data_IF_231309897297
#
_entry.id   IF_231309897297
#
_cell.length_a   1.000
_cell.length_b   1.000
_cell.length_c   1.000
_cell.angle_alpha   90.00
_cell.angle_beta   90.00
_cell.angle_gamma   90.00
#
_symmetry.space_group_name_H-M   'P 1'
#
loop_
_entity.id
_entity.type
_entity.pdbx_description
1 polymer ?
#
# COMPACT_ATOMS: atom_id res chain seq x y z
N UNK A 1 -2.13 82.64 52.56
CA UNK A 1 -0.64 82.98 53.42
C UNK A 1 -0.34 81.54 53.39
N UNK A 2 0.91 81.07 52.36
CA UNK A 2 2.25 80.27 53.03
C UNK A 2 2.08 79.55 51.54
N UNK A 3 3.43 80.48 51.32
CA UNK A 3 4.42 79.88 50.62
C UNK A 3 5.09 79.33 51.05
N UNK A 4 6.35 78.62 50.87
CA UNK A 4 7.63 77.76 51.73
C UNK A 4 7.58 76.80 52.10
N UNK A 5 6.96 75.81 51.07
CA UNK A 5 7.45 73.86 51.17
C UNK A 5 8.06 73.58 49.53
N UNK A 6 9.03 74.17 48.85
CA UNK A 6 9.20 73.42 47.63
C UNK A 6 10.57 73.22 49.11
N UNK A 7 10.93 72.38 49.97
CA UNK A 7 12.53 71.51 50.22
C UNK A 7 13.46 71.45 48.38
N UNK A 8 14.30 72.37 48.55
CA UNK A 8 15.51 71.73 47.60
C UNK A 8 16.39 70.49 48.04
N UNK A 9 15.65 69.56 46.82
CA UNK A 9 16.44 68.51 47.23
C UNK A 9 17.94 68.65 46.58
N UNK A 10 18.76 68.38 46.65
CA UNK A 10 20.20 68.12 46.56
C UNK A 10 20.49 67.43 45.58
N UNK A 11 21.14 67.93 44.41
CA UNK A 11 21.15 67.62 42.75
C UNK A 11 21.93 65.76 42.65
N UNK A 12 22.81 65.94 44.04
CA UNK A 12 24.09 65.31 44.30
C UNK A 12 22.96 63.65 44.41
N UNK A 13 22.26 63.84 45.26
CA UNK A 13 20.83 63.07 45.69
C UNK A 13 20.31 61.89 44.54
N UNK A 14 19.28 63.35 43.81
CA UNK A 14 18.77 63.21 43.02
C UNK A 14 19.62 62.12 41.48
N UNK A 15 20.31 62.27 41.85
CA UNK A 15 21.62 61.77 40.38
C UNK A 15 22.08 60.11 40.81
N UNK A 16 22.06 59.66 42.21
CA UNK A 16 22.33 58.37 43.01
C UNK A 16 21.33 57.75 43.20
N UNK A 17 19.89 58.44 42.84
CA UNK A 17 18.63 58.12 42.86
C UNK A 17 18.08 57.38 41.71
N UNK A 18 18.22 58.24 40.50
CA UNK A 18 18.35 57.77 38.95
C UNK A 18 19.20 56.85 38.55
N UNK A 19 20.47 57.17 38.95
CA UNK A 19 21.39 55.89 38.30
C UNK A 19 21.38 54.60 38.95
N UNK A 20 20.96 54.10 40.47
CA UNK A 20 20.78 53.15 40.95
C UNK A 20 19.33 52.50 40.53
N UNK A 21 17.97 53.46 40.59
CA UNK A 21 17.09 53.15 39.99
C UNK A 21 17.08 52.35 38.31
N UNK A 22 18.08 53.08 37.33
CA UNK A 22 17.58 53.05 36.23
C UNK A 22 18.84 51.54 35.83
N UNK A 23 19.84 51.38 36.89
CA UNK A 23 20.59 50.56 36.17
C UNK A 23 20.08 48.92 36.40
N UNK A 24 19.09 48.92 37.52
CA UNK A 24 18.32 48.03 38.42
C UNK A 24 17.17 47.27 37.48
N UNK A 25 16.55 48.72 36.87
CA UNK A 25 15.20 48.64 36.32
C UNK A 25 15.68 48.56 34.89
N UNK A 26 16.85 48.79 34.05
CA UNK A 26 17.17 48.21 32.57
C UNK A 26 17.99 46.59 33.19
N UNK A 27 18.77 46.13 33.89
CA UNK A 27 18.97 44.88 33.96
C UNK A 27 17.59 43.73 33.99
N UNK A 28 16.60 44.38 34.54
CA UNK A 28 15.17 43.43 34.69
C UNK A 28 14.49 43.04 32.84
N UNK A 29 14.55 44.43 32.18
CA UNK A 29 14.01 43.97 30.94
C UNK A 29 15.21 43.17 29.74
N UNK A 30 16.32 43.34 30.60
CA UNK A 30 17.47 42.54 29.57
C UNK A 30 17.47 41.28 29.88
N UNK A 31 17.08 40.52 31.47
CA UNK A 31 17.25 38.92 31.74
C UNK A 31 15.65 38.56 30.93
N UNK A 32 14.73 39.03 31.44
CA UNK A 32 13.12 38.78 30.73
C UNK A 32 13.16 38.88 29.36
N UNK A 33 13.48 39.98 28.23
CA UNK A 33 14.03 39.44 26.79
C UNK A 33 15.07 38.19 26.53
N UNK A 34 16.10 38.07 27.02
CA UNK A 34 17.27 36.91 27.17
C UNK A 34 16.55 36.20 27.30
N UNK A 35 15.37 35.26 28.11
CA UNK A 35 14.87 34.15 28.63
C UNK A 35 13.73 34.40 27.44
N UNK A 36 12.82 35.19 27.29
CA UNK A 36 11.74 35.21 25.76
C UNK A 36 12.63 35.05 24.69
N UNK A 37 13.44 35.28 24.32
CA UNK A 37 14.53 35.02 22.92
C UNK A 37 14.95 33.52 23.04
N UNK A 38 15.86 33.02 24.27
CA UNK A 38 16.43 31.41 24.27
C UNK A 38 15.29 30.63 24.51
N UNK A 39 13.99 30.72 24.84
CA UNK A 39 12.68 29.79 24.51
C UNK A 39 11.89 30.23 23.42
N UNK A 40 11.98 30.93 22.08
CA UNK A 40 11.87 30.78 21.30
C UNK A 40 12.75 30.13 20.55
N UNK A 41 13.92 30.33 20.78
CA UNK A 41 15.15 29.37 19.87
C UNK A 41 15.03 28.26 19.82
N UNK A 42 14.43 27.63 21.77
CA UNK A 42 14.47 26.54 21.35
C UNK A 42 13.14 25.57 20.98
N UNK A 43 11.97 26.34 20.78
CA UNK A 43 10.60 26.00 20.32
C UNK A 43 10.98 25.94 19.02
N UNK A 44 11.70 26.61 18.11
CA UNK A 44 12.05 27.23 16.92
C UNK A 44 12.88 25.53 16.34
N UNK A 45 13.72 25.35 17.29
CA UNK A 45 14.88 24.27 17.25
C UNK A 45 14.06 22.68 17.54
N UNK A 46 13.39 22.79 18.27
CA UNK A 46 12.36 21.62 18.40
C UNK A 46 11.36 21.63 16.99
N UNK A 47 10.77 22.48 16.66
CA UNK A 47 10.22 22.91 15.41
C UNK A 47 10.82 22.23 14.23
N UNK A 48 11.70 22.76 14.13
CA UNK A 48 12.99 22.19 13.06
C UNK A 48 13.23 20.76 12.81
N UNK A 49 13.91 20.46 14.06
CA UNK A 49 14.01 18.83 14.27
C UNK A 49 13.16 17.91 13.94
N UNK A 50 11.45 18.32 14.16
CA UNK A 50 10.61 17.45 14.40
C UNK A 50 9.79 17.02 12.60
N UNK A 51 10.42 18.57 11.87
CA UNK A 51 9.90 18.73 10.51
C UNK A 51 11.28 17.61 9.89
N UNK A 52 12.22 17.90 10.56
CA UNK A 52 13.87 17.15 9.66
C UNK A 52 13.46 15.76 9.48
N UNK A 53 12.62 15.33 10.77
CA UNK A 53 12.62 13.74 10.88
C UNK A 53 11.25 13.59 9.78
N UNK A 54 9.98 14.18 10.06
CA UNK A 54 9.24 14.24 8.85
C UNK A 54 8.76 14.04 7.94
N UNK A 55 10.23 14.60 6.96
CA UNK A 55 10.67 15.06 5.63
C UNK A 55 11.49 13.93 5.38
N UNK A 56 12.29 13.14 6.38
CA UNK A 56 13.05 12.13 6.06
C UNK A 56 11.80 10.82 5.92
N UNK A 57 10.70 10.81 6.95
CA UNK A 57 10.04 9.52 6.69
C UNK A 57 9.38 9.44 5.39
N UNK A 58 8.16 11.20 5.04
CA UNK A 58 7.38 11.37 3.66
C UNK A 58 8.87 11.05 2.70
N UNK A 59 9.99 11.23 2.86
CA UNK A 59 10.66 11.12 1.34
C UNK A 59 11.23 9.39 1.09
N UNK A 60 11.67 8.64 2.39
CA UNK A 60 11.31 7.33 2.63
C UNK A 60 10.12 6.65 1.96
N UNK A 61 9.29 6.82 2.37
CA UNK A 61 7.40 6.76 1.87
C UNK A 61 7.44 7.23 0.64
N UNK A 62 7.67 8.35 -0.16
CA UNK A 62 7.19 9.03 -1.43
C UNK A 62 8.31 7.80 -2.09
N UNK A 63 9.59 7.63 -2.28
CA UNK A 63 10.31 7.02 -2.77
C UNK A 63 9.99 5.26 -2.96
N UNK A 64 9.40 4.86 -1.93
CA UNK A 64 9.02 3.12 -1.97
C UNK A 64 7.71 3.84 -2.67
N UNK A 65 6.50 4.22 -2.22
CA UNK A 65 5.34 4.56 -3.48
C UNK A 65 5.93 4.95 -5.08
N UNK A 66 6.92 5.77 -4.82
CA UNK A 66 7.36 5.80 -6.50
C UNK A 66 8.40 4.62 -7.38
N UNK A 67 8.90 3.41 -6.18
CA UNK A 67 9.23 2.49 -6.69
C UNK A 67 8.07 0.93 -6.74
N UNK A 68 6.80 1.77 -6.31
CA UNK A 68 5.61 0.70 -6.74
C UNK A 68 5.05 0.87 -7.88
N UNK A 69 5.09 2.83 -8.04
CA UNK A 69 4.47 3.33 -9.31
C UNK A 69 5.17 3.32 -10.54
N UNK A 70 6.48 2.64 -10.29
CA UNK A 70 7.16 2.77 -11.56
C UNK A 70 7.15 1.45 -12.03
N UNK A 71 7.27 0.26 -11.01
CA UNK A 71 7.19 -1.03 -11.10
C UNK A 71 5.83 -1.22 -11.29
N UNK A 72 4.91 -1.11 -11.09
CA UNK A 72 3.40 -1.03 -11.57
C UNK A 72 3.20 -0.56 -13.10
N UNK A 73 3.63 0.83 -13.48
CA UNK A 73 3.85 1.32 -14.92
C UNK A 73 4.01 0.92 -15.68
N UNK A 74 5.45 0.15 -15.19
CA UNK A 74 6.34 -0.55 -16.28
C UNK A 74 5.35 -1.76 -16.72
N UNK A 75 4.76 -2.41 -16.04
CA UNK A 75 3.78 -3.78 -15.67
C UNK A 75 2.54 -3.50 -16.95
N UNK A 76 2.06 -2.63 -16.42
CA UNK A 76 0.69 -1.92 -16.81
C UNK A 76 0.30 -1.26 -17.87
N UNK A 77 2.19 -0.64 -19.11
CA UNK A 77 1.78 0.40 -19.77
C UNK A 77 0.93 0.00 -21.30
N UNK A 78 1.36 -1.21 -21.71
CA UNK A 78 0.94 -2.06 -22.60
C UNK A 78 -0.53 -3.09 -22.24
N UNK A 79 -0.60 -3.56 -21.01
CA UNK A 79 -1.33 -4.03 -20.69
C UNK A 79 -2.94 -4.01 -19.94
N UNK A 80 -2.93 -2.40 -19.78
CA UNK A 80 -4.32 -1.78 -18.92
C UNK A 80 -5.30 -2.32 -19.88
N UNK A 81 -5.91 -2.06 -21.03
CA UNK A 81 -6.89 -2.69 -21.63
C UNK A 81 -7.72 -4.39 -21.43
N UNK A 82 -6.40 -4.84 -21.36
CA UNK A 82 -6.63 -6.75 -21.19
C UNK A 82 -6.65 -6.75 -20.06
N UNK A 83 -5.69 -6.64 -19.05
CA UNK A 83 -5.84 -6.82 -17.41
C UNK A 83 -7.04 -6.17 -17.06
N UNK A 84 -7.72 -4.79 -17.59
CA UNK A 84 -9.10 -4.45 -17.06
C UNK A 84 -10.05 -5.09 -17.99
N UNK A 85 -10.22 -5.55 -19.37
CA UNK A 85 -11.21 -6.29 -19.48
C UNK A 85 -11.06 -7.59 -18.86
N UNK A 86 -10.07 -8.33 -18.27
CA UNK A 86 -9.87 -9.57 -17.74
C UNK A 86 -10.58 -10.08 -16.60
N UNK A 87 -10.47 -8.45 -15.75
CA UNK A 87 -10.75 -8.55 -14.31
C UNK A 87 -12.52 -8.42 -14.91
N UNK A 88 -12.60 -7.16 -15.37
CA UNK A 88 -14.56 -7.33 -15.94
C UNK A 88 -15.13 -8.23 -16.63
N UNK A 89 -14.44 -9.47 -17.31
CA UNK A 89 -14.72 -10.51 -17.52
C UNK A 89 -15.10 -12.04 -16.47
N UNK A 90 -13.87 -11.43 -15.73
CA UNK A 90 -14.29 -12.66 -14.49
C UNK A 90 -15.38 -12.29 -13.58
N UNK A 91 -15.79 -10.77 -12.70
CA UNK A 91 -16.61 -10.33 -12.70
C UNK A 91 -18.05 -10.12 -13.20
N UNK A 92 -18.08 -10.01 -14.60
CA UNK A 92 -19.53 -10.51 -15.36
C UNK A 92 -19.66 -11.98 -15.35
N UNK A 93 -18.85 -12.98 -15.78
CA UNK A 93 -18.38 -14.92 -15.23
C UNK A 93 -19.31 -14.70 -13.70
N UNK A 94 -18.74 -13.75 -12.55
CA UNK A 94 -19.37 -14.33 -11.62
C UNK A 94 -20.85 -13.86 -11.40
N UNK A 95 -20.87 -12.92 -12.01
CA UNK A 95 -22.85 -12.10 -11.93
C UNK A 95 -23.51 -12.90 -12.75
N UNK A 96 -23.37 -13.26 -13.94
CA UNK A 96 -23.75 -14.67 -14.85
C UNK A 96 -23.85 -15.87 -13.71
N UNK A 97 -23.22 -16.58 -13.06
CA UNK A 97 -22.97 -17.63 -12.17
C UNK A 97 -24.09 -17.21 -11.11
N UNK A 98 -24.17 -16.17 -10.76
CA UNK A 98 -25.50 -15.79 -9.48
C UNK A 98 -26.70 -15.74 -10.25
N UNK A 99 -26.72 -15.31 -11.43
CA UNK A 99 -27.76 -14.62 -12.31
C UNK A 99 -28.74 -16.23 -12.22
N UNK A 100 -27.69 -17.34 -12.81
CA UNK A 100 -27.89 -18.55 -13.50
C UNK A 100 -28.80 -19.31 -12.36
N UNK A 101 -27.83 -19.40 -11.05
CA UNK A 101 -28.26 -19.78 -9.92
C UNK A 101 -29.48 -18.75 -9.08
N UNK A 102 -29.85 -18.44 -9.69
CA UNK A 102 -31.26 -17.50 -9.19
C UNK A 102 -32.31 -18.48 -8.53
N UNK A 103 -33.16 -19.60 -8.64
CA UNK A 103 -33.87 -20.33 -8.60
C UNK A 103 -33.40 -21.43 -7.63
N UNK A 104 -31.90 -21.79 -7.13
CA UNK A 104 -31.12 -22.67 -6.58
C UNK A 104 -31.31 -22.62 -5.63
N UNK A 105 -31.29 -23.60 -4.19
CA UNK A 105 -30.77 -23.22 -2.67
C UNK A 105 -29.49 -22.42 -3.15
N UNK A 106 -29.54 -22.14 -1.57
CA UNK A 106 -27.90 -20.97 -0.95
C UNK A 106 -26.70 -21.91 -0.96
N UNK A 107 -26.58 -22.92 -1.15
CA UNK A 107 -25.70 -23.80 -1.27
C UNK A 107 -24.67 -23.37 -3.41
N UNK A 108 -25.77 -23.00 -3.77
CA UNK A 108 -25.41 -23.32 -5.43
C UNK A 108 -25.37 -21.51 -5.27
N UNK A 109 -26.13 -20.64 -5.15
CA UNK A 109 -25.98 -19.34 -4.97
C UNK A 109 -24.36 -18.78 -4.97
N UNK A 110 -23.68 -18.95 -4.13
CA UNK A 110 -22.32 -19.03 -3.44
C UNK A 110 -21.22 -20.00 -4.35
N UNK A 111 -21.76 -21.14 -4.24
CA UNK A 111 -20.31 -22.42 -4.68
C UNK A 111 -20.12 -21.91 -6.64
N UNK A 112 -21.87 -21.25 -6.95
CA UNK A 112 -21.25 -21.70 -8.66
C UNK A 112 -20.89 -19.95 -9.10
N UNK A 113 -21.32 -18.94 -8.68
CA UNK A 113 -20.46 -17.81 -9.09
C UNK A 113 -19.16 -18.07 -9.03
N UNK A 114 -18.75 -18.03 -7.37
CA UNK A 114 -17.35 -18.13 -6.83
C UNK A 114 -16.72 -19.82 -8.23
N UNK A 115 -17.30 -20.61 -8.56
CA UNK A 115 -16.01 -21.70 -9.55
C UNK A 115 -16.26 -20.78 -10.71
N UNK A 116 -17.47 -20.15 -11.27
CA UNK A 116 -17.31 -19.40 -12.82
C UNK A 116 -16.46 -17.92 -12.83
N UNK A 117 -15.69 -17.62 -11.30
CA UNK A 117 -15.19 -16.36 -11.28
C UNK A 117 -14.03 -17.32 -11.29
N UNK A 118 -13.96 -18.72 -10.18
CA UNK A 118 -11.91 -18.64 -10.54
C UNK A 118 -11.99 -19.32 -12.25
N UNK A 119 -12.89 -20.26 -12.71
CA UNK A 119 -12.66 -20.38 -13.73
C UNK A 119 -12.15 -19.56 -14.67
N UNK A 120 -12.86 -18.13 -15.04
CA UNK A 120 -12.23 -17.39 -15.97
C UNK A 120 -11.57 -16.43 -15.50
N UNK A 121 -10.88 -16.51 -13.94
CA UNK A 121 -10.27 -16.31 -13.87
C UNK A 121 -8.46 -16.94 -14.79
N UNK A 122 -8.62 -18.13 -14.40
CA UNK A 122 -7.43 -19.11 -14.86
C UNK A 122 -7.69 -18.92 -16.49
N UNK A 123 -8.67 -18.91 -16.74
CA UNK A 123 -8.63 -18.67 -18.59
C UNK A 123 -8.24 -17.24 -18.76
N UNK A 124 -8.61 -16.25 -18.20
CA UNK A 124 -8.13 -15.22 -18.75
C UNK A 124 -6.24 -14.46 -18.46
N UNK A 125 -6.36 -15.16 -17.13
CA UNK A 125 -4.85 -15.18 -16.65
C UNK A 125 -3.80 -16.48 -16.13
N UNK A 126 -3.41 -16.99 -17.53
CA UNK A 126 -3.07 -18.43 -17.42
C UNK A 126 -1.27 -18.08 -17.09
N UNK A 127 -0.73 -16.95 -17.32
CA UNK A 127 0.24 -17.05 -16.76
C UNK A 127 1.00 -16.74 -15.28
N UNK A 128 -0.49 -15.92 -14.68
CA UNK A 128 -0.38 -15.59 -13.13
C UNK A 128 -0.88 -17.31 -12.58
N UNK A 129 -1.58 -17.88 -13.25
CA UNK A 129 -2.43 -19.22 -12.46
C UNK A 129 -0.76 -20.58 -12.31
N UNK A 130 -0.32 -20.47 -13.71
CA UNK A 130 1.08 -21.40 -13.65
C UNK A 130 2.10 -21.04 -12.94
N UNK A 131 2.05 -19.37 -12.99
CA UNK A 131 3.58 -19.32 -11.51
C UNK A 131 3.08 -19.67 -10.34
N UNK A 132 1.60 -19.26 -9.98
CA UNK A 132 1.05 -19.55 -8.70
C UNK A 132 0.80 -21.36 -8.08
N UNK A 133 0.75 -21.53 -9.05
CA UNK A 133 0.99 -23.52 -9.20
C UNK A 133 2.24 -23.64 -9.06
N UNK A 134 3.05 -23.13 -10.02
CA UNK A 134 4.76 -23.87 -9.70
C UNK A 134 4.89 -22.72 -8.24
N UNK A 135 4.73 -22.35 -7.35
CA UNK A 135 5.18 -21.44 -6.24
C UNK A 135 4.38 -22.61 -5.40
N UNK A 136 3.10 -22.87 -5.18
CA UNK A 136 2.85 -23.58 -4.34
C UNK A 136 3.53 -25.07 -4.55
N UNK A 137 3.20 -25.93 -5.62
CA UNK A 137 4.62 -26.95 -6.18
C UNK A 137 5.58 -27.09 -5.50
N UNK A 138 6.38 -25.84 -5.72
CA UNK A 138 7.62 -25.87 -4.81
C UNK A 138 7.74 -26.19 -3.23
N UNK A 139 6.26 -24.87 -3.14
CA UNK A 139 6.15 -25.51 -1.22
C UNK A 139 5.58 -27.04 -0.87
N UNK A 140 4.53 -27.35 -1.53
CA UNK A 140 4.34 -28.86 -1.53
C UNK A 140 5.49 -29.87 -1.34
N UNK A 141 6.43 -29.92 -2.59
CA UNK A 141 7.64 -30.39 -2.76
C UNK A 141 8.22 -30.16 -1.07
N UNK A 142 8.24 -29.19 -0.48
CA UNK A 142 9.48 -29.05 0.50
C UNK A 142 8.38 -29.75 2.10
N UNK A 143 7.16 -29.55 2.11
CA UNK A 143 6.81 -29.49 3.18
C UNK A 143 5.38 -31.26 3.10
N UNK A 144 5.28 -31.66 1.66
CA UNK A 144 4.20 -32.75 1.50
C UNK A 144 4.88 -33.49 0.62
N UNK A 145 6.04 -34.23 0.59
CA UNK A 145 5.91 -34.82 -0.40
C UNK A 145 4.76 -35.86 -1.28
N UNK A 146 4.33 -36.63 -0.34
CA UNK A 146 3.34 -37.66 -0.53
C UNK A 146 2.22 -36.97 -1.19
N UNK A 147 1.91 -35.87 -1.25
CA UNK A 147 0.84 -34.96 -2.30
C UNK A 147 1.45 -34.59 -3.39
N UNK A 148 2.36 -34.06 -3.43
CA UNK A 148 3.64 -34.08 -4.37
C UNK A 148 3.37 -35.04 -5.95
N UNK A 149 3.69 -36.23 -5.29
CA UNK A 149 4.40 -37.78 -6.13
C UNK A 149 2.78 -38.14 -6.33
N UNK A 150 1.39 -38.06 -5.87
CA UNK A 150 0.01 -38.23 -6.08
C UNK A 150 -0.48 -37.34 -7.18
N UNK A 151 -0.34 -36.25 -7.25
CA UNK A 151 -0.25 -35.29 -8.02
C UNK A 151 0.20 -35.36 -9.88
N UNK A 152 1.51 -35.76 -9.59
CA UNK A 152 2.15 -35.99 -10.40
C UNK A 152 1.86 -37.26 -10.94
N UNK A 153 1.69 -38.65 -10.19
CA UNK A 153 0.99 -39.56 -10.67
C UNK A 153 -0.38 -39.36 -11.45
N UNK A 154 -1.40 -38.78 -11.14
CA UNK A 154 -2.77 -38.25 -11.26
C UNK A 154 -2.47 -37.73 -12.72
N UNK A 155 -1.49 -36.76 -12.95
CA UNK A 155 -1.23 -35.50 -14.19
C UNK A 155 -0.53 -36.58 -15.42
N UNK A 156 0.29 -37.83 -15.14
CA UNK A 156 0.40 -38.94 -16.08
C UNK A 156 -0.67 -39.38 -16.90
N UNK A 157 -1.80 -40.26 -16.21
CA UNK A 157 -2.54 -40.98 -16.00
C UNK A 157 -3.47 -39.69 -16.94
N UNK A 158 -4.16 -38.54 -16.26
CA UNK A 158 -4.68 -37.55 -17.36
C UNK A 158 -4.45 -37.58 -18.64
N UNK A 159 -2.70 -36.85 -18.88
CA UNK A 159 -2.30 -37.19 -20.22
C UNK A 159 -2.44 -38.58 -20.75
N UNK A 160 -1.97 -39.37 -20.56
CA UNK A 160 -2.38 -40.28 -21.16
C UNK A 160 -3.83 -40.92 -21.79
N UNK A 161 -4.81 -40.68 -21.02
CA UNK A 161 -6.20 -40.97 -21.07
C UNK A 161 -6.27 -40.05 -22.52
N UNK A 162 -6.38 -38.43 -22.13
CA UNK A 162 -6.09 -37.60 -23.48
C UNK A 162 -5.40 -38.21 -24.71
N UNK A 163 -4.49 -38.59 -24.70
CA UNK A 163 -3.57 -39.06 -25.75
C UNK A 163 -4.56 -40.31 -26.20
N UNK A 164 -5.35 -41.55 -25.60
CA UNK A 164 -5.97 -42.18 -26.29
C UNK A 164 -7.22 -41.84 -26.86
N UNK A 165 -7.71 -40.62 -25.97
CA UNK A 165 -9.29 -40.03 -26.60
C UNK A 165 -9.03 -38.90 -27.79
N UNK A 166 -7.62 -38.90 -27.86
CA UNK A 166 -6.86 -37.98 -29.34
C UNK A 166 -6.95 -38.87 -30.37
N UNK A 167 -6.33 -39.95 -30.19
CA UNK A 167 -6.24 -41.34 -30.87
C UNK A 167 -7.09 -41.94 -31.49
N UNK A 168 -8.17 -42.16 -30.81
CA UNK A 168 -8.93 -42.66 -31.00
C UNK A 168 -10.25 -41.52 -31.69
N UNK A 169 -10.43 -40.60 -31.71
CA UNK A 169 -10.70 -39.32 -32.17
C UNK A 169 -10.10 -39.38 -33.52
N UNK A 170 -8.90 -39.49 -34.09
CA UNK A 170 -7.78 -39.96 -35.35
C UNK A 170 -8.60 -41.15 -36.28
N UNK A 171 -8.82 -41.67 -35.31
CA UNK A 171 -9.32 -43.14 -36.00
C UNK A 171 -10.36 -43.15 -36.21
N UNK A 172 -11.41 -42.08 -36.02
CA UNK A 172 -12.52 -41.98 -36.40
C UNK A 172 -12.82 -41.27 -37.13
N UNK A 173 -11.83 -40.14 -37.39
CA UNK A 173 -11.88 -39.03 -38.72
C UNK A 173 -11.09 -39.99 -40.17
N UNK A 174 -10.13 -40.92 -39.64
CA UNK A 174 -10.09 -41.85 -40.62
C UNK A 174 -10.71 -42.83 -41.46
N UNK A 175 -11.51 -43.44 -40.64
CA UNK A 175 -13.11 -44.29 -40.79
C UNK A 175 -13.80 -43.20 -41.75
N UNK A 176 -14.47 -42.30 -41.39
CA UNK A 176 -15.56 -40.87 -42.41
C UNK A 176 -14.71 -40.84 -43.64
N UNK A 177 -13.35 -40.46 -43.84
CA UNK A 177 -12.43 -40.51 -44.51
C UNK A 177 -12.26 -41.66 -45.67
N UNK A 178 -12.64 -43.14 -45.55
CA UNK A 178 -12.23 -43.92 -45.70
C UNK A 178 -14.00 -44.74 -46.12
N UNK A 179 -14.97 -43.98 -45.78
CA UNK A 179 -16.33 -44.67 -46.60
C UNK A 179 -16.87 -43.44 -47.54
N UNK A 180 -16.35 -41.91 -47.37
CA UNK A 180 -16.66 -41.02 -48.55
C UNK A 180 -16.08 -40.80 -49.60
#
# INVERSE_FOLDING_TARGET
MSKDFYREVDPSTDKLIVDKDIDSLQKQPEKLTSFIHDQRLKIANGVQSTKDNVDKIKNDYTQAEQRLNNKVTSVYADDRNKLGLGVASVVVAMMTGSIMTRRSGFSLRLTTPLLLGIFTGIYVFPRTSNNICDKIYDYELKHLPVLAKKQREIKGELTEGLEDCRDFSKKCRKLINEWF
#
